data_IF_691029232443
#
_entry.id   IF_691029232443
#
_cell.length_a   1.000
_cell.length_b   1.000
_cell.length_c   1.000
_cell.angle_alpha   90.00
_cell.angle_beta   90.00
_cell.angle_gamma   90.00
#
_symmetry.space_group_name_H-M   'P 1'
#
loop_
_entity.id
_entity.type
_entity.pdbx_description
1 polymer ?
#
# COMPACT_ATOMS: atom_id res chain seq x y z
N UNK A 1 -19.55 -7.77 -2.26
CA UNK A 1 -18.63 -6.52 -1.31
C UNK A 1 -18.69 -7.39 0.30
N UNK A 2 -17.34 -7.14 0.49
CA UNK A 2 -17.39 -7.73 2.11
C UNK A 2 -16.34 -7.00 2.78
N UNK A 3 -16.84 -6.52 4.27
CA UNK A 3 -16.03 -5.45 4.47
C UNK A 3 -15.39 -5.91 6.05
N UNK A 4 -14.22 -5.01 6.07
CA UNK A 4 -13.89 -5.42 7.55
C UNK A 4 -12.55 -7.13 7.28
N UNK A 5 -11.93 -7.42 7.88
CA UNK A 5 -10.63 -8.66 7.99
C UNK A 5 -11.22 -9.48 9.24
N UNK A 6 -11.76 -9.46 9.67
CA UNK A 6 -12.29 -10.18 11.11
C UNK A 6 -11.92 -9.86 12.64
N UNK A 7 -11.17 -8.12 12.84
CA UNK A 7 -11.08 -8.17 13.64
C UNK A 7 -11.71 -7.02 14.07
N UNK A 8 -12.69 -7.32 15.39
CA UNK A 8 -13.89 -5.84 16.08
C UNK A 8 -12.93 -4.76 16.12
N UNK A 9 -11.79 -4.77 16.48
CA UNK A 9 -11.09 -3.70 16.71
C UNK A 9 -10.87 -2.59 15.83
N UNK A 10 -10.59 -3.26 14.03
CA UNK A 10 -10.07 -2.44 13.08
C UNK A 10 -11.54 -2.62 12.06
N UNK A 11 -12.56 -3.63 11.84
CA UNK A 11 -13.60 -3.38 11.37
C UNK A 11 -14.36 -2.46 11.76
N UNK A 12 -14.54 -2.00 13.18
CA UNK A 12 -15.54 -0.83 13.32
C UNK A 12 -15.03 0.56 12.84
N UNK A 13 -13.94 0.81 11.92
CA UNK A 13 -12.91 1.81 11.48
C UNK A 13 -13.35 1.88 10.16
N UNK A 14 -13.49 0.94 9.77
CA UNK A 14 -14.16 0.64 8.32
C UNK A 14 -13.08 0.26 7.23
N UNK A 15 -11.44 0.36 7.73
CA UNK A 15 -10.62 0.22 7.14
C UNK A 15 -10.23 -0.89 5.57
N UNK A 16 -10.79 -1.94 5.75
CA UNK A 16 -10.78 -2.77 4.43
C UNK A 16 -12.69 -2.98 3.60
N UNK A 17 -12.30 -2.87 2.66
CA UNK A 17 -13.23 -3.35 1.15
C UNK A 17 -12.71 -3.96 0.05
N UNK A 18 -13.38 -5.55 -0.09
CA UNK A 18 -12.94 -5.52 -0.75
C UNK A 18 -14.49 -6.32 -1.67
N UNK A 19 -13.91 -5.91 -3.43
CA UNK A 19 -15.08 -6.60 -3.99
C UNK A 19 -14.80 -7.35 -4.85
N UNK A 20 -15.78 -8.25 -4.98
CA UNK A 20 -15.33 -10.16 -5.47
C UNK A 20 -16.02 -10.01 -7.10
N UNK A 21 -15.05 -10.05 -8.03
CA UNK A 21 -15.36 -9.94 -9.39
C UNK A 21 -14.90 -11.92 -9.67
N UNK A 22 -16.09 -12.69 -9.35
CA UNK A 22 -16.02 -14.00 -9.64
C UNK A 22 -16.82 -14.27 -10.75
N UNK A 23 -16.05 -15.40 -12.08
CA UNK A 23 -16.24 -15.85 -13.06
C UNK A 23 -16.25 -17.47 -12.10
N UNK A 24 -16.41 -18.67 -14.29
CA UNK A 24 -16.28 -19.75 -13.54
C UNK A 24 -15.09 -20.19 -13.67
N UNK A 25 -14.26 -19.59 -14.28
CA UNK A 25 -12.32 -19.46 -14.44
C UNK A 25 -11.66 -19.25 -13.52
N UNK A 26 -12.49 -18.11 -12.72
CA UNK A 26 -11.68 -16.95 -11.89
C UNK A 26 -11.86 -16.36 -11.10
N UNK A 27 -11.15 -16.41 -9.86
CA UNK A 27 -11.48 -15.75 -9.12
C UNK A 27 -10.97 -14.55 -8.61
N UNK A 28 -11.26 -13.21 -8.62
CA UNK A 28 -10.96 -12.07 -8.18
C UNK A 28 -11.22 -10.96 -7.60
N UNK A 29 -10.33 -10.51 -6.53
CA UNK A 29 -11.02 -9.53 -5.60
C UNK A 29 -10.06 -8.04 -5.57
N UNK A 30 -10.78 -7.11 -6.03
CA UNK A 30 -10.12 -5.41 -5.72
C UNK A 30 -10.54 -5.36 -4.31
N UNK A 31 -9.55 -4.60 -3.78
CA UNK A 31 -9.64 -4.29 -2.17
C UNK A 31 -8.82 -3.03 -1.72
N UNK A 32 -9.75 -2.41 -1.45
CA UNK A 32 -9.81 -1.11 -0.69
C UNK A 32 -9.25 -0.89 0.35
N UNK A 33 -8.22 -0.49 1.04
CA UNK A 33 -7.37 -0.74 2.67
C UNK A 33 -6.93 0.63 2.76
N UNK A 34 -7.21 1.63 4.14
CA UNK A 34 -6.51 2.39 4.79
C UNK A 34 -5.74 1.62 5.84
N UNK A 35 -4.36 2.16 5.89
CA UNK A 35 -3.75 1.37 7.69
C UNK A 35 -3.82 2.76 8.15
N UNK A 36 -3.83 2.10 9.24
CA UNK A 36 -3.57 3.04 10.31
C UNK A 36 -2.11 3.84 10.39
N UNK A 37 -2.40 5.62 10.73
CA UNK A 37 -1.41 6.17 10.69
C UNK A 37 -0.71 5.95 12.52
N UNK A 38 0.11 6.10 12.33
CA UNK A 38 0.92 5.95 13.70
C UNK A 38 1.36 6.94 14.18
N UNK A 39 1.23 8.21 13.57
CA UNK A 39 1.86 9.67 13.52
C UNK A 39 1.40 10.57 14.45
N UNK A 40 0.34 10.06 15.49
CA UNK A 40 -0.45 11.00 15.81
C UNK A 40 -0.18 10.47 18.06
N UNK A 41 1.18 9.96 18.01
CA UNK A 41 1.53 9.04 19.02
C UNK A 41 2.01 7.42 19.41
N UNK A 42 2.99 7.38 20.19
CA UNK A 42 2.81 5.63 20.57
C UNK A 42 1.77 4.46 20.34
N UNK A 43 0.54 5.55 21.27
CA UNK A 43 -1.15 4.07 21.08
C UNK A 43 -1.45 3.93 19.95
N UNK A 44 -1.03 5.05 18.91
CA UNK A 44 -1.39 4.91 17.47
C UNK A 44 -0.78 4.07 16.60
N UNK A 45 0.71 4.22 17.04
CA UNK A 45 2.09 3.34 16.88
C UNK A 45 1.53 1.89 17.12
N UNK A 46 0.98 1.60 17.90
CA UNK A 46 1.07 -0.08 19.22
C UNK A 46 -0.46 -0.24 17.71
N UNK A 47 -1.13 0.41 18.09
CA UNK A 47 -2.33 0.31 16.85
C UNK A 47 -2.44 0.13 15.80
N UNK A 48 -1.08 0.35 15.14
CA UNK A 48 -0.87 0.13 13.36
C UNK A 48 -0.13 -1.11 13.72
N UNK A 49 1.06 -1.05 14.61
CA UNK A 49 1.52 -3.04 14.69
C UNK A 49 0.44 -4.05 15.01
N UNK A 50 -0.62 -3.56 15.51
CA UNK A 50 -2.01 -4.76 15.64
C UNK A 50 -3.09 -5.06 14.31
N UNK A 51 -2.90 -3.77 14.04
CA UNK A 51 -3.39 -4.09 12.47
C UNK A 51 -2.67 -4.71 11.46
N UNK A 52 -1.44 -4.17 11.38
CA UNK A 52 -0.22 -5.26 10.71
C UNK A 52 -0.42 -6.45 10.81
N UNK A 53 -0.45 -6.62 12.31
CA UNK A 53 -0.42 -8.37 12.46
C UNK A 53 -1.82 -8.96 12.21
N UNK A 54 -3.19 -8.06 12.22
CA UNK A 54 -4.16 -8.85 11.95
C UNK A 54 -4.21 -8.92 10.58
N UNK A 55 -3.75 -8.21 9.68
CA UNK A 55 -4.05 -8.13 8.25
C UNK A 55 -3.12 -9.14 7.27
N UNK A 56 -2.09 -9.45 7.99
CA UNK A 56 -1.11 -10.22 7.23
C UNK A 56 -1.94 -11.65 7.36
N UNK A 57 -2.16 -12.52 8.40
CA UNK A 57 -2.88 -13.71 7.89
C UNK A 57 -4.22 -14.11 7.00
N UNK A 58 -4.86 -12.20 7.22
CA UNK A 58 -6.04 -12.69 6.03
C UNK A 58 -5.53 -12.53 5.01
N UNK A 59 -4.58 -11.71 4.53
CA UNK A 59 -3.94 -11.76 3.05
C UNK A 59 -3.60 -12.94 2.41
N UNK A 60 -2.78 -13.60 3.40
CA UNK A 60 -2.11 -15.16 3.40
C UNK A 60 -3.17 -15.42 3.02
N UNK A 61 -4.19 -16.08 3.70
CA UNK A 61 -5.46 -16.96 3.69
C UNK A 61 -5.73 -16.70 2.32
N UNK A 62 -5.90 -15.50 2.40
CA UNK A 62 -6.99 -14.83 0.61
C UNK A 62 -5.95 -15.40 -0.71
N UNK A 63 -4.77 -14.98 -0.97
CA UNK A 63 -3.64 -15.45 -2.05
C UNK A 63 -3.81 -16.97 -1.66
N UNK A 64 -4.09 -17.82 -1.15
CA UNK A 64 -4.10 -18.99 -1.25
C UNK A 64 -5.48 -19.34 -2.06
N UNK A 65 -6.54 -18.72 -1.79
CA UNK A 65 -7.99 -19.05 -2.73
C UNK A 65 -8.21 -18.06 -3.91
N UNK A 66 -7.60 -17.23 -4.14
CA UNK A 66 -8.14 -16.19 -5.39
C UNK A 66 -6.97 -15.27 -5.51
N UNK A 67 -7.25 -14.81 -6.81
CA UNK A 67 -6.27 -13.29 -7.58
C UNK A 67 -6.36 -11.87 -6.66
N UNK A 68 -5.70 -11.06 -6.40
CA UNK A 68 -6.34 -9.67 -5.83
C UNK A 68 -5.46 -8.77 -6.18
N UNK A 69 -5.77 -7.48 -6.08
CA UNK A 69 -4.98 -6.47 -6.22
C UNK A 69 -5.69 -5.78 -4.71
N UNK A 70 -4.97 -5.37 -3.80
CA UNK A 70 -4.56 -4.31 -2.43
C UNK A 70 -4.05 -3.21 -2.50
N UNK A 71 -5.26 -2.02 -2.99
CA UNK A 71 -4.71 -0.82 -3.39
C UNK A 71 -5.28 0.22 -2.07
N UNK A 72 -4.81 1.47 -1.38
CA UNK A 72 -5.00 2.29 -0.94
C UNK A 72 -3.65 2.80 0.11
N UNK A 73 -4.24 3.68 0.84
CA UNK A 73 -2.75 4.33 1.54
C UNK A 73 -2.45 3.09 2.81
N UNK A 74 -0.75 2.83 2.69
CA UNK A 74 -0.53 1.95 3.33
C UNK A 74 0.03 2.42 4.55
N UNK A 75 0.47 3.24 4.60
CA UNK A 75 1.18 4.80 5.30
C UNK A 75 2.08 3.93 5.79
N UNK A 76 3.19 3.22 5.11
CA UNK A 76 4.53 2.92 4.63
C UNK A 76 4.91 3.26 3.90
N UNK A 77 6.35 3.95 3.85
CA UNK A 77 7.50 4.27 2.62
C UNK A 77 8.19 2.98 2.92
N UNK A 78 8.31 2.00 1.98
CA UNK A 78 9.23 0.50 1.78
C UNK A 78 10.35 0.75 1.57
N UNK A 79 11.15 1.80 1.17
CA UNK A 79 12.80 2.04 0.47
C UNK A 79 13.08 3.11 0.77
N UNK A 80 14.29 3.37 0.78
CA UNK A 80 14.57 4.70 1.03
C UNK A 80 14.46 6.20 -0.31
N UNK A 81 13.96 5.34 -1.41
CA UNK A 81 13.62 5.61 -2.51
C UNK A 81 12.31 6.47 -2.59
N UNK A 82 11.37 5.84 -1.38
CA UNK A 82 10.10 6.34 -1.52
C UNK A 82 9.56 7.45 -0.92
N UNK A 83 10.91 8.38 -0.41
CA UNK A 83 10.64 9.30 0.56
C UNK A 83 11.95 10.37 0.23
N UNK A 84 11.12 11.57 0.27
CA UNK A 84 12.50 12.53 0.24
C UNK A 84 13.65 12.82 1.38
N UNK A 85 13.08 12.83 2.23
CA UNK A 85 13.97 12.90 3.35
C UNK A 85 14.35 11.63 4.45
N UNK A 86 14.47 10.33 3.65
CA UNK A 86 14.50 9.40 5.07
C UNK A 86 15.80 9.20 5.64
N UNK A 87 16.71 9.85 5.13
CA UNK A 87 17.54 9.66 6.79
C UNK A 87 17.08 10.39 8.11
N UNK A 88 16.18 11.51 8.04
CA UNK A 88 15.79 11.93 9.52
C UNK A 88 14.75 11.40 9.64
N UNK A 89 13.54 10.33 9.06
CA UNK A 89 12.41 10.00 9.38
C UNK A 89 12.81 8.17 9.28
N UNK A 90 14.04 8.08 9.66
CA UNK A 90 13.73 6.55 9.95
C UNK A 90 13.64 6.13 11.41
N UNK A 91 12.95 6.97 12.30
CA UNK A 91 12.34 6.91 13.52
C UNK A 91 11.29 6.83 13.13
N UNK A 92 10.63 7.91 12.78
CA UNK A 92 9.17 8.26 12.64
C UNK A 92 8.26 7.46 11.99
N UNK A 93 6.81 7.49 12.27
CA UNK A 93 5.81 6.47 11.65
C UNK A 93 5.62 6.59 10.42
N UNK A 94 5.51 5.33 9.64
CA UNK A 94 5.28 4.84 8.20
C UNK A 94 6.83 4.58 7.50
N UNK A 95 7.93 4.98 7.90
CA UNK A 95 9.06 4.75 7.71
C UNK A 95 10.25 3.70 8.86
N UNK A 96 9.71 3.36 9.89
CA UNK A 96 10.58 2.59 11.20
C UNK A 96 10.91 1.23 10.64
N UNK A 97 12.04 0.54 11.05
CA UNK A 97 12.59 -0.43 10.56
C UNK A 97 11.86 -1.45 10.63
N UNK A 98 10.37 -1.84 11.68
CA UNK A 98 10.02 -2.89 11.58
C UNK A 98 8.62 -2.76 10.55
N UNK A 99 8.12 -1.37 10.45
CA UNK A 99 7.21 -1.74 9.39
C UNK A 99 7.63 -1.42 7.84
N UNK A 100 9.01 -1.30 7.59
CA UNK A 100 9.83 -0.96 6.48
C UNK A 100 10.12 -3.19 6.05
N UNK A 101 10.60 -3.79 7.47
CA UNK A 101 10.67 -5.26 7.40
C UNK A 101 9.32 -5.86 6.76
N UNK A 102 7.72 -5.55 7.47
CA UNK A 102 6.50 -5.87 7.46
C UNK A 102 6.60 -5.82 6.00
N UNK A 103 6.95 -4.42 5.43
CA UNK A 103 6.93 -4.22 3.65
C UNK A 103 7.49 -5.32 2.94
N UNK A 104 9.02 -5.55 3.33
CA UNK A 104 9.45 -6.44 2.71
C UNK A 104 8.61 -8.21 3.06
N UNK A 105 8.44 -8.20 4.30
CA UNK A 105 7.94 -9.65 4.46
C UNK A 105 6.72 -9.94 3.01
N UNK A 106 5.72 -8.71 3.23
CA UNK A 106 4.77 -8.69 2.28
C UNK A 106 5.13 -8.77 0.65
N UNK A 107 5.96 -8.74 0.49
CA UNK A 107 6.66 -8.52 -0.98
C UNK A 107 7.31 -9.59 -1.50
N UNK A 108 7.54 -10.34 0.13
CA UNK A 108 7.90 -11.63 -0.44
C UNK A 108 10.00 -11.53 -0.77
N UNK A 109 10.34 -10.62 -0.20
CA UNK A 109 11.74 -9.72 -0.19
C UNK A 109 12.77 -10.88 -0.01
N UNK A 110 12.55 -11.75 1.11
CA UNK A 110 13.02 -13.17 1.76
C UNK A 110 12.26 -13.79 1.49
N UNK A 111 12.72 -15.22 1.05
CA UNK A 111 12.48 -16.12 0.70
C UNK A 111 11.23 -17.02 1.33
N UNK A 112 10.22 -17.44 0.46
CA UNK A 112 9.03 -18.04 1.16
C UNK A 112 7.88 -17.28 2.19
N UNK A 113 7.84 -16.18 1.79
CA UNK A 113 7.03 -14.78 2.86
C UNK A 113 6.03 -14.02 1.60
N UNK A 114 5.06 -13.53 1.91
CA UNK A 114 4.06 -12.75 1.35
C UNK A 114 3.97 -13.18 -0.13
N UNK A 115 5.12 -12.53 -1.38
CA UNK A 115 5.06 -12.64 -2.47
C UNK A 115 4.15 -12.35 -3.66
N UNK A 116 3.43 -11.28 -2.74
CA UNK A 116 2.67 -9.62 -3.45
C UNK A 116 3.97 -8.76 -4.26
N UNK A 117 3.18 -7.98 -5.26
CA UNK A 117 4.41 -7.41 -6.30
C UNK A 117 3.99 -5.99 -5.73
N UNK A 118 4.91 -4.75 -5.79
CA UNK A 118 4.58 -3.74 -5.62
C UNK A 118 4.46 -3.13 -7.32
N UNK A 119 3.37 -3.22 -7.55
CA UNK A 119 3.55 -2.96 -9.17
C UNK A 119 4.02 -1.39 -9.64
N UNK A 120 3.87 -0.58 -8.77
CA UNK A 120 4.64 1.00 -8.97
C UNK A 120 5.90 0.40 -9.73
N UNK A 121 6.70 -0.05 -8.10
CA UNK A 121 7.83 -0.24 -8.32
C UNK A 121 8.59 -1.47 -9.49
N UNK A 122 7.56 -2.36 -9.98
CA UNK A 122 7.79 -3.27 -10.31
C UNK A 122 7.99 -2.32 -11.82
N UNK A 123 6.91 -1.16 -12.22
CA UNK A 123 7.03 -0.52 -13.58
C UNK A 123 8.60 0.63 -13.59
N UNK A 124 8.37 0.87 -12.40
CA UNK A 124 9.11 2.20 -12.38
C UNK A 124 10.21 2.04 -11.02
N UNK A 125 11.69 1.02 -11.39
CA UNK A 125 12.21 0.54 -10.26
C UNK A 125 12.80 1.52 -10.04
N UNK A 126 13.73 3.33 -10.58
CA UNK A 126 14.19 3.62 -9.89
C UNK A 126 13.36 5.22 -10.09
N UNK A 127 12.53 5.13 -10.28
CA UNK A 127 11.94 5.89 -9.99
C UNK A 127 11.88 6.99 -8.46
N UNK A 128 11.84 8.34 -8.40
CA UNK A 128 12.22 9.17 -7.14
C UNK A 128 11.10 9.87 -6.69
N UNK A 129 11.19 11.21 -7.16
CA UNK A 129 10.37 12.29 -6.94
C UNK A 129 8.90 11.93 -7.36
N UNK A 130 8.87 11.29 -8.81
CA UNK A 130 7.65 11.22 -9.32
C UNK A 130 6.85 10.23 -9.10
N UNK A 131 7.45 9.19 -7.97
CA UNK A 131 6.17 8.34 -7.59
C UNK A 131 5.62 8.80 -5.89
N UNK A 132 6.33 10.14 -5.34
CA UNK A 132 5.52 10.22 -4.13
C UNK A 132 3.89 10.74 -4.16
N UNK A 133 3.08 10.06 -3.73
CA UNK A 133 1.79 9.89 -3.63
C UNK A 133 1.34 10.96 -1.94
N UNK A 134 1.83 11.27 -1.77
CA UNK A 134 1.47 12.24 -0.20
C UNK A 134 2.35 13.14 0.03
N UNK A 135 2.15 14.02 0.74
CA UNK A 135 3.02 15.58 0.89
C UNK A 135 2.35 16.27 2.27
N UNK A 136 2.99 16.55 3.38
CA UNK A 136 2.35 16.99 4.07
C UNK A 136 1.87 18.63 4.29
N UNK A 137 0.82 18.66 4.85
CA UNK A 137 0.24 20.34 4.78
C UNK A 137 1.34 21.23 5.45
N UNK A 138 2.19 20.81 6.22
CA UNK A 138 3.31 21.61 6.86
C UNK A 138 4.20 22.36 5.93
N UNK A 139 4.45 23.47 5.81
CA UNK A 139 5.54 24.40 5.17
C UNK A 139 5.62 23.96 3.74
N UNK A 140 6.03 23.92 2.90
CA UNK A 140 5.80 23.88 1.48
C UNK A 140 6.06 22.82 0.81
N UNK A 141 5.96 21.31 1.64
CA UNK A 141 6.17 20.07 1.58
C UNK A 141 5.90 19.23 -0.44
N UNK A 142 4.47 19.98 -0.72
CA UNK A 142 4.15 20.13 -2.23
C UNK A 142 5.27 20.53 -3.16
N UNK A 143 4.98 22.12 -3.02
CA UNK A 143 5.94 23.12 -3.98
C UNK A 143 7.57 22.38 -3.56
N UNK A 144 7.91 21.84 -2.77
CA UNK A 144 9.63 21.70 -2.93
C UNK A 144 9.99 20.07 -3.01
N UNK A 145 8.54 19.35 -3.33
CA UNK A 145 8.40 17.59 -3.49
C UNK A 145 8.82 16.77 -2.43
N UNK A 146 8.30 17.36 -1.15
CA UNK A 146 8.88 16.53 -0.21
C UNK A 146 7.77 15.96 -0.02
N UNK A 147 7.89 15.02 -0.24
CA UNK A 147 6.65 13.74 -0.64
C UNK A 147 7.45 11.95 -0.16
N UNK A 148 6.40 11.62 0.09
CA UNK A 148 6.61 10.12 0.47
C UNK A 148 5.64 9.17 -0.18
N UNK A 149 6.44 8.01 -0.90
CA UNK A 149 5.15 7.19 -1.35
C UNK A 149 4.49 5.68 -0.56
N UNK A 150 3.25 6.27 -0.27
CA UNK A 150 2.69 5.60 0.99
C UNK A 150 1.53 4.51 0.51
N UNK A 151 0.72 5.57 -0.98
CA UNK A 151 -0.49 4.31 -1.67
C UNK A 151 0.20 3.54 -2.47
N UNK A 152 -0.49 2.27 -2.72
CA UNK A 152 0.12 1.34 -3.05
C UNK A 152 -1.35 1.27 -4.68
N UNK A 153 -0.16 -0.18 -5.28
CA UNK A 153 -1.54 -1.44 -5.90
C UNK A 153 -0.80 -2.35 -5.77
N UNK A 154 -0.58 -2.86 -4.31
CA UNK A 154 0.16 -4.91 -4.24
C UNK A 154 -0.59 -5.76 -4.89
N UNK A 155 -0.59 -6.28 -5.33
CA UNK A 155 -1.00 -7.46 -6.53
C UNK A 155 -0.38 -9.08 -6.25
N UNK A 156 -1.50 -9.49 -6.31
CA UNK A 156 -0.41 -11.17 -7.09
C UNK A 156 0.41 -11.36 -7.84
N UNK A 157 0.83 -12.09 -7.86
CA UNK A 157 2.40 -12.64 -9.30
C UNK A 157 1.39 -12.55 -10.72
N UNK A 158 1.02 -13.19 -10.74
CA UNK A 158 -0.16 -13.10 -11.93
C UNK A 158 -1.27 -11.89 -12.09
N UNK A 159 -1.63 -11.10 -11.40
CA UNK A 159 -2.28 -9.93 -11.95
C UNK A 159 -0.84 -8.84 -12.54
N UNK A 160 -0.14 -8.85 -11.09
CA UNK A 160 0.75 -7.86 -11.17
C UNK A 160 1.54 -8.30 -12.60
N UNK A 161 1.69 -9.44 -13.45
CA UNK A 161 2.11 -9.24 -14.76
C UNK A 161 1.26 -8.85 -15.77
N UNK A 162 0.04 -8.28 -15.90
CA UNK A 162 -0.77 -7.84 -16.55
C UNK A 162 -0.49 -6.63 -16.35
N UNK A 163 -0.07 -5.51 -15.45
CA UNK A 163 0.19 -4.58 -15.33
C UNK A 163 1.06 -3.51 -16.81
N UNK A 164 0.36 -2.83 -17.33
CA UNK A 164 0.77 -1.93 -18.28
C UNK A 164 1.66 -0.27 -18.10
N UNK A 165 0.82 0.47 -17.11
CA UNK A 165 1.42 1.55 -17.11
C UNK A 165 0.85 1.69 -15.54
N UNK A 166 1.95 2.44 -14.72
CA UNK A 166 1.44 3.09 -13.29
C UNK A 166 1.77 5.31 -13.47
N UNK A 167 0.78 5.68 -13.01
CA UNK A 167 1.43 7.25 -12.91
C UNK A 167 0.96 7.83 -11.94
N UNK A 168 1.22 8.52 -11.16
CA UNK A 168 0.56 9.45 -9.91
C UNK A 168 0.32 10.93 -10.49
N UNK A 169 -1.13 11.48 -10.41
CA UNK A 169 -1.81 12.19 -11.02
C UNK A 169 -1.00 13.36 -9.85
N UNK A 170 -0.98 14.61 -10.81
CA UNK A 170 -0.54 15.92 -9.93
C UNK A 170 -0.91 16.92 -10.78
N UNK A 171 -1.73 16.80 -12.33
CA UNK A 171 -1.92 18.18 -12.54
C UNK A 171 -2.67 19.38 -11.53
N UNK A 172 -3.38 18.65 -10.96
CA UNK A 172 -4.28 19.83 -10.16
C UNK A 172 -4.47 18.63 -8.06
N UNK A 173 -3.67 19.56 -7.53
CA UNK A 173 -3.82 19.53 -5.90
C UNK A 173 -5.13 19.42 -5.96
N UNK A 174 -5.48 18.45 -5.42
CA UNK A 174 -7.01 18.34 -4.26
C UNK A 174 -7.48 17.66 -3.22
N UNK A 175 -6.05 17.47 -2.71
CA UNK A 175 -5.71 16.43 -1.51
C UNK A 175 -4.21 16.88 -0.94
N UNK A 176 -4.29 15.91 0.07
CA UNK A 176 -2.71 16.21 0.76
C UNK A 176 -2.21 14.76 0.05
N UNK A 177 -3.09 13.88 -0.79
CA UNK A 177 -2.39 12.73 -1.54
C UNK A 177 -3.21 12.76 -3.00
N UNK A 178 -2.36 12.14 -4.04
CA UNK A 178 -2.24 11.94 -5.05
C UNK A 178 -2.25 10.69 -6.11
N UNK A 179 -3.92 10.88 -6.24
CA UNK A 179 -3.95 9.62 -7.13
C UNK A 179 -2.87 8.30 -8.04
N UNK A 180 -2.88 7.63 -7.41
CA UNK A 180 -2.12 6.66 -8.12
C UNK A 180 -3.18 5.47 -8.98
N UNK A 181 -2.36 5.95 -10.48
CA UNK A 181 -3.09 4.71 -11.59
C UNK A 181 -3.09 3.66 -11.78
N UNK A 182 -3.34 2.37 -12.17
CA UNK A 182 -2.30 1.86 -12.72
C UNK A 182 -3.45 1.18 -13.89
N UNK A 183 -2.94 0.59 -15.03
CA UNK A 183 -3.57 -0.37 -16.12
C UNK A 183 -3.29 -1.12 -15.97
N UNK A 184 -4.16 -2.21 -16.50
CA UNK A 184 -3.89 -3.99 -16.41
C UNK A 184 -4.49 -4.30 -17.96
N UNK A 185 -3.75 -5.20 -18.32
CA UNK A 185 -4.06 -5.87 -19.77
C UNK A 185 -4.79 -7.25 -18.80
N UNK A 186 -6.32 -6.78 -18.88
CA UNK A 186 -7.16 -7.65 -17.88
C UNK A 186 -8.67 -7.38 -18.16
N UNK A 187 -9.17 -8.93 -18.73
CA UNK A 187 -10.42 -8.51 -19.15
C UNK A 187 -11.51 -9.25 -18.17
N UNK A 188 -12.57 -8.18 -17.38
CA UNK A 188 -13.77 -8.72 -16.31
C UNK A 188 -14.51 -9.87 -16.54
#
# INVERSE_FOLDING_TARGET
>A
VITGIGSEEFDAEGRYVECRYDTPQRKLSIISSYFPSGSSGEDRQLAKFRFLDAVWPHLMALKKKREFILTGDINIAHKEIDLKNWRSNQKNSGFTPEERAWMSKLLGVEKGEGGLVDVYRQLHPETTGEAYTWWSNRGQAWANNVGWRIDYHLATPVLAALARTASVYKDQRFSDHAPLTVTYDFTL
#
